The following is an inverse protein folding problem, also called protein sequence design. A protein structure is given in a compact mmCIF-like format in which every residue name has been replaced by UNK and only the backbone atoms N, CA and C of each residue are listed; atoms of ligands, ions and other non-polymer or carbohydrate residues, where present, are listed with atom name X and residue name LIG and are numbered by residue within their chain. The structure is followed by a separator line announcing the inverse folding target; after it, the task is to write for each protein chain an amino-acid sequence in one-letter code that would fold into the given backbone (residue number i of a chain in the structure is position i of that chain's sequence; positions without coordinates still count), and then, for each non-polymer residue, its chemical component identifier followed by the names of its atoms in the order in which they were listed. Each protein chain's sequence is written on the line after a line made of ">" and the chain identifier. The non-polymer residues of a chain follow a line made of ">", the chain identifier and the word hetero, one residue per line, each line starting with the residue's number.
data_IF_911064740730
#
_entry.id   IF_911064740730
#
_cell.length_a   1.000
_cell.length_b   1.000
_cell.length_c   1.000
_cell.angle_alpha   90.00
_cell.angle_beta   90.00
_cell.angle_gamma   90.00
#
_symmetry.space_group_name_H-M   'P 1'
#
loop_
_entity.id
_entity.type
_entity.pdbx_description
1 polymer ?
#
# COMPACT_ATOMS: atom_id res chain seq x y z
N UNK A 1 3.11 15.55 30.14
CA UNK A 1 2.04 16.05 31.19
C UNK A 1 1.25 15.08 31.83
N UNK A 2 0.12 14.14 31.57
CA UNK A 2 -0.84 13.81 32.32
C UNK A 2 -0.49 12.38 31.31
N UNK A 3 -0.29 11.71 32.46
CA UNK A 3 -0.59 9.83 31.64
C UNK A 3 -2.23 9.19 31.39
N UNK A 4 -2.35 9.97 30.73
CA UNK A 4 -4.52 10.18 30.07
C UNK A 4 -4.54 9.65 29.10
N UNK A 5 -4.90 8.64 28.90
CA UNK A 5 -5.13 7.79 27.60
C UNK A 5 -6.83 7.90 27.56
N UNK A 6 -6.74 8.68 26.65
CA UNK A 6 -8.54 9.26 25.64
C UNK A 6 -8.51 8.72 24.52
N UNK A 7 -9.84 7.90 24.20
CA UNK A 7 -10.15 7.48 23.08
C UNK A 7 -10.68 8.71 22.39
N UNK A 8 -10.41 8.68 21.37
CA UNK A 8 -11.04 10.09 20.34
C UNK A 8 -12.21 9.31 19.30
N UNK A 9 -12.96 9.60 19.63
CA UNK A 9 -14.34 9.34 18.52
C UNK A 9 -14.72 10.54 17.71
N UNK A 10 -14.81 9.87 16.41
CA UNK A 10 -15.26 10.60 15.31
C UNK A 10 -16.56 11.23 15.02
N UNK A 11 -17.12 12.34 15.43
CA UNK A 11 -18.56 12.32 15.32
C UNK A 11 -19.25 12.45 13.80
N UNK A 12 -20.26 12.14 13.54
CA UNK A 12 -20.97 12.17 12.55
C UNK A 12 -21.67 14.00 11.86
N UNK A 13 -22.38 14.12 11.04
CA UNK A 13 -22.78 15.52 10.93
C UNK A 13 -23.79 16.41 12.03
N UNK A 14 -24.15 15.02 12.76
CA UNK A 14 -24.87 15.74 14.02
C UNK A 14 -24.20 15.64 15.28
N UNK A 15 -23.16 14.81 15.57
CA UNK A 15 -22.08 15.66 16.25
C UNK A 15 -22.38 14.18 17.25
N UNK A 16 -23.28 13.32 16.54
CA UNK A 16 -22.95 11.58 17.53
C UNK A 16 -21.52 10.91 17.45
N UNK A 17 -21.56 9.98 18.12
CA UNK A 17 -20.20 9.49 18.06
C UNK A 17 -20.13 8.05 17.64
N UNK A 18 -21.26 7.57 17.43
CA UNK A 18 -21.47 6.42 17.29
C UNK A 18 -23.22 5.82 17.69
N UNK A 19 -23.89 4.99 16.53
CA UNK A 19 -25.13 4.74 16.60
C UNK A 19 -25.24 3.28 17.35
N UNK A 20 -26.11 2.65 18.48
CA UNK A 20 -26.28 1.50 18.49
C UNK A 20 -27.53 1.03 18.33
N UNK A 21 -27.76 -0.07 18.17
CA UNK A 21 -28.70 -1.28 18.03
C UNK A 21 -28.58 -2.23 19.00
N UNK A 22 -29.64 -2.11 20.30
CA UNK A 22 -29.53 -3.86 20.52
C UNK A 22 -29.96 -4.73 20.24
N UNK A 23 -29.82 -5.97 20.73
CA UNK A 23 -28.38 -6.06 21.47
C UNK A 23 -27.06 -5.78 20.76
N UNK A 24 -25.96 -4.82 21.26
CA UNK A 24 -25.07 -4.92 20.56
C UNK A 24 -23.93 -5.14 21.64
N UNK A 25 -22.01 -5.06 21.32
CA UNK A 25 -21.02 -5.54 21.53
C UNK A 25 -20.57 -3.98 21.07
N UNK A 26 -19.21 -3.57 22.08
CA UNK A 26 -19.03 -2.39 22.23
C UNK A 26 -17.23 -2.39 21.81
N UNK A 27 -16.30 -2.55 20.70
CA UNK A 27 -15.24 -2.60 20.67
C UNK A 27 -14.01 -2.71 21.46
N UNK A 28 -13.46 -3.79 21.97
CA UNK A 28 -12.28 -4.17 22.36
C UNK A 28 -10.92 -2.47 22.73
N UNK A 29 -11.25 -2.17 23.86
CA UNK A 29 -9.89 -1.29 24.11
C UNK A 29 -8.67 -1.97 24.76
N UNK A 30 -7.59 -1.70 24.33
CA UNK A 30 -6.18 -2.68 24.66
C UNK A 30 -5.27 -1.54 24.87
N UNK A 31 -4.55 -1.58 25.67
CA UNK A 31 -3.24 -0.84 26.19
C UNK A 31 -2.65 -2.06 26.61
N UNK A 32 -1.25 -1.84 25.54
CA UNK A 32 0.08 -2.82 25.57
C UNK A 32 1.41 -1.73 26.83
N UNK A 33 1.29 -2.63 27.39
CA UNK A 33 2.97 -2.34 28.72
C UNK A 33 3.53 -3.15 28.65
N UNK A 34 5.27 -2.57 28.60
CA UNK A 34 6.20 -3.61 28.76
C UNK A 34 7.79 -2.31 28.65
N UNK A 35 8.67 -2.83 29.53
CA UNK A 35 10.17 -2.56 29.83
C UNK A 35 11.02 -2.88 28.36
N UNK A 36 10.72 -3.46 27.42
CA UNK A 36 11.23 -3.95 26.37
C UNK A 36 10.34 -4.21 24.77
N UNK A 37 10.40 -3.05 24.18
CA UNK A 37 9.92 -2.24 23.33
C UNK A 37 9.91 -3.84 22.24
N UNK A 38 10.78 -4.50 22.22
CA UNK A 38 10.29 -5.65 21.37
C UNK A 38 9.20 -6.60 21.09
N UNK A 39 8.87 -6.70 22.30
CA UNK A 39 7.65 -7.41 22.96
C UNK A 39 6.56 -6.87 22.73
N UNK A 40 6.34 -5.47 22.41
CA UNK A 40 5.37 -4.96 22.02
C UNK A 40 4.92 -5.30 20.24
N UNK A 41 6.29 -5.49 19.41
CA UNK A 41 6.24 -5.55 18.34
C UNK A 41 6.03 -7.29 18.11
N UNK A 42 6.46 -7.83 18.71
CA UNK A 42 5.88 -9.24 18.87
C UNK A 42 4.52 -9.83 19.30
N UNK A 43 3.94 -8.74 19.58
CA UNK A 43 2.77 -8.84 20.28
C UNK A 43 1.34 -9.02 19.14
N UNK A 44 1.01 -10.03 19.59
CA UNK A 44 -0.41 -10.56 18.63
C UNK A 44 -1.65 -10.16 19.52
N UNK A 45 -2.02 -9.55 20.21
CA UNK A 45 -2.90 -9.11 21.23
C UNK A 45 -4.23 -8.70 20.09
N UNK A 46 -3.75 -7.14 19.32
CA UNK A 46 -5.04 -6.82 18.76
C UNK A 46 -5.77 -7.99 17.14
N UNK A 47 -4.54 -8.72 16.94
CA UNK A 47 -5.23 -9.75 16.25
C UNK A 47 -6.18 -10.61 16.96
N UNK A 48 -5.10 -10.93 18.25
CA UNK A 48 -5.97 -12.41 18.63
C UNK A 48 -7.57 -11.30 19.37
N UNK A 49 -7.75 -10.76 19.59
CA UNK A 49 -8.96 -10.14 19.72
C UNK A 49 -10.41 -10.08 18.88
N UNK A 50 -9.46 -10.04 17.14
CA UNK A 50 -10.48 -10.62 16.45
C UNK A 50 -11.53 -12.08 16.23
N UNK A 51 -11.94 -12.07 15.78
CA UNK A 51 -12.85 -13.01 15.56
C UNK A 51 -12.13 -14.06 14.56
N UNK A 52 -12.20 -15.51 14.54
CA UNK A 52 -11.60 -16.36 13.42
C UNK A 52 -11.94 -16.02 12.24
N UNK A 53 -10.98 -16.60 11.30
CA UNK A 53 -10.98 -15.90 10.34
C UNK A 53 -12.77 -16.95 9.32
N UNK A 54 -13.56 -16.01 8.64
CA UNK A 54 -15.10 -16.00 8.60
C UNK A 54 -14.86 -16.82 7.10
N UNK A 55 -13.66 -16.80 6.52
CA UNK A 55 -13.90 -17.75 4.65
C UNK A 55 -13.50 -18.63 5.24
N UNK A 56 -14.53 -19.56 4.87
CA UNK A 56 -14.29 -21.00 4.60
C UNK A 56 -13.26 -22.02 3.23
N UNK A 57 -12.92 -21.02 1.95
CA UNK A 57 -11.61 -21.14 1.38
C UNK A 57 -10.57 -19.82 1.34
N UNK A 58 -9.50 -19.73 1.76
CA UNK A 58 -8.33 -18.98 1.90
C UNK A 58 -7.48 -19.37 0.75
N UNK A 59 -7.90 -20.61 -0.04
CA UNK A 59 -6.37 -20.53 -1.15
C UNK A 59 -6.21 -20.15 -2.37
N UNK A 60 -7.12 -19.08 -2.47
CA UNK A 60 -6.81 -17.64 -3.56
C UNK A 60 -6.31 -17.24 -3.09
N UNK A 61 -5.92 -16.78 -1.73
CA UNK A 61 -5.56 -15.40 -0.98
C UNK A 61 -3.77 -15.59 -1.23
N UNK A 62 -3.21 -14.82 -2.11
CA UNK A 62 -1.33 -15.68 -1.89
C UNK A 62 -0.79 -14.09 -1.50
N UNK A 63 0.50 -14.00 -0.99
CA UNK A 63 1.27 -13.08 -0.81
C UNK A 63 1.62 -12.39 -2.26
N UNK A 64 2.08 -11.35 -2.87
CA UNK A 64 2.28 -10.39 -3.89
C UNK A 64 3.19 -9.21 -3.35
N UNK A 65 4.46 -9.35 -4.44
CA UNK A 65 5.32 -8.47 -4.86
C UNK A 65 4.58 -7.97 -5.84
N UNK A 66 4.55 -6.79 -6.50
CA UNK A 66 4.38 -5.70 -7.60
C UNK A 66 4.48 -4.93 -7.64
N UNK A 67 4.58 -3.95 -8.90
CA UNK A 67 5.18 -2.98 -9.65
C UNK A 67 4.55 -2.10 -9.79
N UNK A 68 4.38 -0.72 -9.86
CA UNK A 68 2.90 0.10 -10.75
C UNK A 68 3.45 1.05 -11.53
N UNK A 69 2.67 1.69 -12.22
CA UNK A 69 2.37 2.81 -13.03
C UNK A 69 2.15 3.44 -11.19
N UNK A 70 2.27 4.18 -10.71
CA UNK A 70 2.15 4.95 -9.57
C UNK A 70 3.32 6.05 -9.59
N UNK A 71 4.65 5.90 -9.17
CA UNK A 71 5.67 7.02 -9.04
C UNK A 71 5.60 7.88 -9.60
N UNK A 72 5.66 7.67 -11.29
CA UNK A 72 5.61 8.67 -12.27
C UNK A 72 4.07 9.38 -11.98
N UNK A 73 3.53 9.29 -11.57
CA UNK A 73 2.37 10.74 -10.95
C UNK A 73 2.73 11.28 -9.78
N UNK A 74 3.35 10.54 -8.76
CA UNK A 74 4.02 11.09 -7.84
C UNK A 74 4.89 11.62 -7.94
N UNK A 75 6.02 11.42 -8.60
CA UNK A 75 6.84 12.73 -9.04
C UNK A 75 6.52 13.78 -9.67
N UNK A 76 5.35 13.76 -10.78
CA UNK A 76 4.85 14.84 -11.72
C UNK A 76 5.69 14.03 -13.06
N UNK A 77 6.19 12.89 -13.33
CA UNK A 77 6.30 12.95 -14.63
C UNK A 77 5.16 12.60 -15.67
N UNK A 78 4.55 12.28 -15.10
CA UNK A 78 3.39 11.76 -16.11
C UNK A 78 1.21 12.08 -14.92
N UNK A 79 0.45 11.66 -14.97
CA UNK A 79 -0.60 12.68 -15.29
C UNK A 79 -1.52 11.09 -15.25
N UNK A 80 -2.40 11.26 -14.51
CA UNK A 80 -3.51 10.23 -14.00
C UNK A 80 -4.72 10.41 -14.83
N UNK A 81 -4.68 11.94 -15.19
CA UNK A 81 -5.58 12.32 -16.21
C UNK A 81 -5.49 12.23 -17.88
N UNK A 82 -6.04 11.75 -18.91
CA UNK A 82 -6.25 11.57 -20.21
C UNK A 82 -5.42 12.55 -21.34
N UNK A 83 -6.82 13.77 -20.32
CA UNK A 83 -7.20 14.74 -21.81
C UNK A 83 -6.86 16.11 -20.62
N UNK A 84 -6.18 17.27 -20.89
CA UNK A 84 -6.34 18.49 -20.58
C UNK A 84 -7.72 19.45 -20.84
N UNK A 85 -8.43 19.05 -22.31
CA UNK A 85 -9.77 19.72 -22.88
C UNK A 85 -10.69 19.48 -21.72
N UNK A 86 -10.41 19.19 -20.67
CA UNK A 86 -11.91 19.00 -19.63
C UNK A 86 -11.68 19.94 -18.16
N UNK A 87 -11.74 21.07 -17.55
CA UNK A 87 -11.36 21.72 -16.82
C UNK A 87 -12.90 21.04 -15.35
N UNK A 88 -13.53 20.29 -15.99
CA UNK A 88 -14.39 19.57 -15.31
C UNK A 88 -15.47 18.63 -16.14
N UNK A 89 -15.65 17.39 -15.26
CA UNK A 89 -16.20 15.89 -15.99
C UNK A 89 -17.54 15.76 -15.40
N UNK A 90 -18.47 15.74 -16.41
CA UNK A 90 -19.75 15.20 -16.29
C UNK A 90 -19.36 13.66 -16.65
N UNK A 91 -19.73 12.60 -16.02
CA UNK A 91 -19.98 11.23 -16.43
C UNK A 91 -20.42 11.07 -17.45
N UNK A 92 -22.04 11.60 -16.83
CA UNK A 92 -23.51 10.97 -17.59
C UNK A 92 -23.11 11.86 -18.92
N UNK A 93 -22.46 12.58 -19.54
CA UNK A 93 -22.46 13.63 -20.65
C UNK A 93 -20.86 13.75 -21.77
N UNK A 94 -19.86 13.25 -20.71
CA UNK A 94 -18.50 13.30 -21.29
C UNK A 94 -19.07 12.18 -22.84
N UNK A 95 -17.76 12.76 -23.53
CA UNK A 95 -17.55 12.02 -24.60
C UNK A 95 -15.70 12.05 -25.15
N UNK A 96 -15.02 10.88 -24.28
CA UNK A 96 -13.65 10.99 -24.49
C UNK A 96 -12.87 11.09 -25.78
N UNK A 97 -14.19 9.73 -26.59
CA UNK A 97 -13.03 9.97 -27.91
C UNK A 97 -13.24 11.61 -28.92
N UNK A 98 -13.63 12.21 -28.23
CA UNK A 98 -13.91 13.91 -28.95
C UNK A 98 -13.11 14.79 -28.03
N UNK A 99 -11.96 14.58 -27.00
CA UNK A 99 -10.88 14.66 -26.74
C UNK A 99 -9.41 14.32 -27.02
N UNK A 100 -8.46 15.42 -26.75
CA UNK A 100 -6.93 14.87 -27.49
C UNK A 100 -6.61 14.72 -26.05
N UNK A 101 -5.65 12.99 -26.09
CA UNK A 101 -4.69 13.46 -25.54
C UNK A 101 -3.66 14.39 -24.98
N UNK A 102 -3.63 14.15 -23.40
CA UNK A 102 -2.30 15.15 -23.15
C UNK A 102 -1.00 15.02 -23.50
N UNK A 103 -1.05 13.56 -23.98
CA UNK A 103 0.38 13.59 -23.88
C UNK A 103 1.15 12.85 -22.92
N UNK A 104 0.65 12.74 -21.57
CA UNK A 104 1.50 12.33 -20.18
C UNK A 104 0.83 11.65 -19.55
N UNK A 105 -0.29 11.17 -20.08
CA UNK A 105 -0.83 10.36 -19.20
C UNK A 105 -0.28 8.94 -19.31
N UNK A 106 -0.36 8.20 -17.73
CA UNK A 106 0.47 7.09 -17.46
C UNK A 106 0.01 6.11 -18.17
N UNK A 107 -1.16 5.78 -17.97
CA UNK A 107 -2.13 4.33 -18.27
C UNK A 107 -1.98 3.76 -19.53
N UNK A 108 -1.26 4.20 -20.09
CA UNK A 108 -1.66 3.88 -21.72
C UNK A 108 -0.88 2.33 -22.32
N UNK A 109 -1.58 1.72 -23.30
CA UNK A 109 -1.32 0.68 -23.33
C UNK A 109 0.58 0.29 -23.66
N UNK A 110 0.95 1.36 -24.13
CA UNK A 110 2.58 1.40 -24.30
C UNK A 110 3.37 1.32 -23.21
N UNK A 111 3.08 1.89 -22.33
CA UNK A 111 3.65 1.80 -20.65
C UNK A 111 3.10 0.92 -19.73
N UNK A 112 2.04 0.52 -20.06
CA UNK A 112 1.52 -0.93 -19.07
C UNK A 112 2.42 -2.08 -19.75
N UNK A 113 2.26 -2.25 -21.50
CA UNK A 113 2.97 -3.29 -21.58
C UNK A 113 4.43 -3.45 -21.35
N UNK A 114 5.07 -2.20 -21.48
CA UNK A 114 6.71 -2.43 -20.32
C UNK A 114 6.62 -2.78 -19.25
N UNK A 115 5.84 -2.00 -18.11
CA UNK A 115 5.74 -2.75 -16.60
C UNK A 115 5.51 -4.17 -16.93
N UNK A 116 4.67 -4.85 -17.70
CA UNK A 116 4.27 -6.11 -17.63
C UNK A 116 5.58 -6.88 -18.03
N UNK A 117 5.85 -6.55 -19.20
CA UNK A 117 7.22 -7.10 -19.30
C UNK A 117 8.34 -6.92 -18.10
N UNK A 118 8.75 -5.70 -17.79
CA UNK A 118 9.37 -5.67 -16.70
C UNK A 118 9.24 -6.97 -15.39
N UNK A 119 8.15 -6.98 -15.16
CA UNK A 119 7.33 -7.12 -14.24
C UNK A 119 7.46 -9.06 -13.87
N UNK A 120 7.26 -9.61 -15.76
CA UNK A 120 7.38 -10.93 -16.23
C UNK A 120 9.25 -11.48 -15.59
N UNK A 121 9.76 -10.16 -16.17
CA UNK A 121 11.49 -10.80 -16.35
C UNK A 121 12.04 -10.94 -15.19
N UNK A 122 11.60 -10.01 -13.84
CA UNK A 122 12.16 -9.52 -13.01
C UNK A 122 11.31 -10.73 -11.80
N UNK A 123 10.54 -11.43 -12.05
CA UNK A 123 9.74 -12.04 -11.00
C UNK A 123 8.77 -11.74 -10.38
N UNK A 124 8.00 -10.49 -10.67
CA UNK A 124 6.57 -9.59 -10.23
C UNK A 124 5.22 -10.24 -10.07
N UNK A 125 4.64 -10.57 -9.53
CA UNK A 125 3.34 -11.15 -9.33
C UNK A 125 2.18 -10.60 -10.27
N UNK A 126 2.15 -9.23 -9.75
CA UNK A 126 1.88 -8.25 -10.68
C UNK A 126 2.11 -6.63 -10.89
N UNK A 127 1.10 -6.22 -11.56
CA UNK A 127 1.26 -4.59 -12.15
C UNK A 127 0.21 -3.78 -12.00
N UNK A 128 0.09 -2.87 -10.91
CA UNK A 128 -1.00 -2.20 -10.23
C UNK A 128 -0.93 -0.88 -11.37
N UNK A 129 -1.98 -0.51 -11.98
CA UNK A 129 -2.13 0.45 -12.78
C UNK A 129 -3.28 1.41 -12.31
N UNK A 130 -2.70 3.01 -11.49
CA UNK A 130 -3.31 3.80 -11.58
C UNK A 130 -3.34 4.86 -12.74
N UNK A 131 -5.11 5.54 -13.03
CA UNK A 131 -5.11 6.08 -13.66
C UNK A 131 -6.21 5.45 -15.44
N UNK A 132 -6.35 4.14 -14.95
CA UNK A 132 -6.91 3.64 -16.47
C UNK A 132 -8.24 4.02 -16.73
N UNK A 133 -9.29 4.56 -15.89
CA UNK A 133 -10.86 4.62 -15.83
C UNK A 133 -10.50 6.07 -16.16
N UNK A 134 -11.95 6.27 -16.54
CA UNK A 134 -12.54 7.75 -16.76
C UNK A 134 -12.52 8.19 -15.80
N UNK A 135 -12.58 10.24 -15.82
CA UNK A 135 -12.79 11.20 -14.46
C UNK A 135 -12.05 11.53 -13.27
N UNK A 136 -10.63 11.31 -13.89
CA UNK A 136 -9.24 12.00 -12.97
C UNK A 136 -8.76 13.44 -13.81
N UNK A 137 -9.66 14.01 -14.38
CA UNK A 137 -9.35 15.42 -14.77
C UNK A 137 -9.89 16.40 -14.14
N UNK A 138 -10.85 16.20 -12.84
CA UNK A 138 -11.52 16.95 -12.26
C UNK A 138 -11.27 16.16 -10.79
N UNK A 139 -10.75 15.26 -10.04
CA UNK A 139 -11.23 14.30 -8.79
C UNK A 139 -10.98 14.88 -8.36
N UNK A 140 -9.74 15.57 -7.83
CA UNK A 140 -9.22 15.64 -6.31
C UNK A 140 -10.06 17.08 -5.72
N UNK A 141 -10.33 16.63 -4.38
CA UNK A 141 -10.78 17.09 -3.78
C UNK A 141 -11.95 18.20 -4.13
N UNK A 142 -13.07 17.92 -4.90
CA UNK A 142 -13.98 19.01 -5.79
C UNK A 142 -15.26 17.90 -5.09
N UNK A 143 -15.18 17.15 -3.90
CA UNK A 143 -16.72 16.75 -3.23
C UNK A 143 -17.79 15.90 -4.29
N UNK A 144 -17.19 15.56 -5.26
CA UNK A 144 -18.29 14.48 -6.02
C UNK A 144 -18.70 13.30 -5.80
N UNK A 145 -20.32 13.42 -5.60
CA UNK A 145 -20.50 12.31 -5.94
C UNK A 145 -20.46 11.25 -7.08
N UNK A 146 -20.87 11.45 -8.13
CA UNK A 146 -20.31 10.64 -8.84
C UNK A 146 -18.80 11.22 -9.80
N UNK A 147 -17.85 10.55 -9.30
CA UNK A 147 -16.44 11.14 -9.72
C UNK A 147 -15.91 9.96 -10.47
N UNK A 148 -16.09 9.07 -10.47
CA UNK A 148 -15.41 8.16 -11.21
C UNK A 148 -16.49 7.11 -11.85
N UNK A 149 -15.71 6.59 -13.02
CA UNK A 149 -16.83 5.49 -13.15
C UNK A 149 -15.38 4.02 -13.35
N UNK A 150 -15.82 2.85 -12.50
CA UNK A 150 -14.99 1.78 -12.63
C UNK A 150 -15.00 0.73 -13.66
N UNK A 151 -15.51 1.36 -14.64
CA UNK A 151 -15.48 0.16 -16.11
C UNK A 151 -15.14 0.46 -16.56
N UNK A 152 -15.01 1.83 -16.97
CA UNK A 152 -14.72 2.58 -18.44
C UNK A 152 -13.40 3.05 -18.70
N UNK A 153 -12.52 2.33 -19.07
CA UNK A 153 -11.19 2.90 -19.36
C UNK A 153 -11.03 4.03 -20.17
N UNK A 154 -9.98 4.81 -19.96
CA UNK A 154 -9.66 5.49 -21.30
C UNK A 154 -9.02 5.00 -22.69
N UNK A 155 -9.97 6.00 -23.67
CA UNK A 155 -9.36 5.54 -24.74
C UNK A 155 -8.56 5.12 -25.14
N UNK A 156 -6.96 5.37 -24.57
CA UNK A 156 -5.76 4.75 -24.62
C UNK A 156 -5.32 3.87 -24.00
N UNK A 157 -6.35 2.71 -23.03
CA UNK A 157 -6.05 1.58 -22.01
C UNK A 157 -6.96 0.85 -22.75
N UNK A 158 -6.53 -0.27 -23.66
CA UNK A 158 -6.83 -1.56 -23.41
C UNK A 158 -7.31 -2.50 -22.49
N UNK A 159 -8.10 -2.23 -22.11
CA UNK A 159 -8.22 -3.05 -20.76
C UNK A 159 -8.38 -4.73 -20.97
N UNK A 160 -9.21 -5.19 -22.09
CA UNK A 160 -9.19 -6.82 -22.56
C UNK A 160 -7.45 -6.92 -23.11
N UNK A 161 -7.10 -6.67 -24.31
CA UNK A 161 -5.70 -6.46 -24.55
C UNK A 161 -4.71 -6.67 -23.64
N UNK A 162 -4.82 -5.66 -22.77
CA UNK A 162 -3.94 -5.92 -21.33
C UNK A 162 -3.86 -6.92 -20.46
N UNK A 163 -4.63 -7.35 -20.16
CA UNK A 163 -4.83 -8.65 -18.90
C UNK A 163 -4.39 -9.24 -19.95
N UNK A 164 -5.29 -9.83 -20.99
CA UNK A 164 -4.60 -11.08 -21.87
C UNK A 164 -3.11 -11.05 -22.27
N UNK A 165 -2.58 -10.22 -22.44
CA UNK A 165 -0.59 -9.50 -22.38
C UNK A 165 -0.54 -9.85 -21.13
N UNK A 166 -0.84 -9.85 -20.17
CA UNK A 166 0.01 -9.86 -18.82
C UNK A 166 -0.08 -11.64 -18.59
N UNK A 167 -1.39 -12.02 -18.36
CA UNK A 167 -1.17 -13.23 -18.43
C UNK A 167 -0.46 -14.36 -19.39
N UNK A 168 -0.52 -13.98 -20.63
CA UNK A 168 0.56 -14.52 -21.50
C UNK A 168 2.00 -14.35 -21.09
N UNK A 169 2.39 -13.38 -19.99
CA UNK A 169 3.34 -13.38 -19.45
C UNK A 169 3.93 -14.30 -18.10
N UNK A 170 2.64 -14.88 -17.72
CA UNK A 170 2.60 -15.01 -16.39
C UNK A 170 2.25 -14.06 -14.85
N UNK A 171 1.87 -12.59 -15.60
CA UNK A 171 1.61 -11.51 -14.62
C UNK A 171 0.38 -11.47 -14.74
N UNK A 172 -0.33 -10.68 -13.29
CA UNK A 172 -1.71 -10.27 -13.29
C UNK A 172 -1.33 -9.09 -13.42
N UNK A 173 -2.23 -8.25 -13.93
CA UNK A 173 -2.76 -6.37 -13.44
C UNK A 173 -3.46 -6.27 -11.85
N UNK A 174 -3.54 -5.57 -11.15
CA UNK A 174 -3.63 -5.23 -9.75
C UNK A 174 -4.24 -3.96 -10.16
N UNK A 175 -5.86 -4.28 -9.77
CA UNK A 175 -6.80 -3.24 -10.22
C UNK A 175 -7.18 -2.07 -9.14
N UNK A 176 -6.88 -1.09 -9.52
CA UNK A 176 -7.05 0.32 -9.47
C UNK A 176 -8.51 1.04 -8.89
N UNK A 177 -9.28 1.32 -8.02
CA UNK A 177 -10.10 2.11 -7.54
C UNK A 177 -9.79 3.32 -7.12
N UNK A 178 -9.65 4.88 -7.51
CA UNK A 178 -9.89 5.50 -6.70
C UNK A 178 -11.34 6.30 -6.35
N UNK A 179 -11.77 6.58 -5.05
CA UNK A 179 -13.15 6.81 -4.87
C UNK A 179 -13.03 8.40 -4.87
N UNK A 180 -11.86 8.99 -4.52
CA UNK A 180 -12.28 10.28 -4.37
C UNK A 180 -13.09 10.59 -3.51
N UNK A 181 -13.10 9.60 -1.84
CA UNK A 181 -13.48 9.43 -0.90
C UNK A 181 -15.43 10.08 -1.38
N UNK A 182 -15.63 9.06 -2.42
CA UNK A 182 -17.48 9.11 -2.65
C UNK A 182 -17.71 7.55 -2.58
N UNK A 183 -17.75 7.41 -1.21
CA UNK A 183 -18.03 5.60 -0.51
C UNK A 183 -19.49 5.48 -1.26
N UNK A 184 -20.83 6.59 -1.20
CA UNK A 184 -21.73 5.86 -1.97
C UNK A 184 -21.84 5.67 -3.67
N UNK A 185 -20.58 6.43 -4.25
CA UNK A 185 -20.56 6.30 -5.88
C UNK A 185 -19.57 4.67 -5.76
N UNK A 186 -18.93 4.74 -5.17
CA UNK A 186 -18.53 2.96 -4.97
C UNK A 186 -18.99 2.02 -4.65
N UNK A 187 -20.22 2.20 -3.75
CA UNK A 187 -21.16 0.87 -3.34
C UNK A 187 -21.97 1.20 -4.38
N UNK A 188 -22.51 1.64 -5.20
CA UNK A 188 -23.53 1.52 -6.22
C UNK A 188 -22.84 0.94 -7.38
N UNK A 189 -21.56 1.24 -7.29
CA UNK A 189 -21.04 0.26 -8.51
C UNK A 189 -20.07 -0.76 -8.13
N UNK A 190 -19.98 -1.09 -7.10
CA UNK A 190 -19.12 -2.13 -6.72
C UNK A 190 -19.33 -3.55 -6.85
N UNK A 191 -20.39 -3.93 -7.46
CA UNK A 191 -20.62 -5.38 -7.69
C UNK A 191 -20.34 -5.70 -9.01
N UNK A 192 -20.68 -4.23 -10.03
CA UNK A 192 -20.27 -4.30 -11.58
C UNK A 192 -18.77 -4.37 -11.67
N UNK A 193 -18.09 -3.36 -10.61
CA UNK A 193 -16.96 -3.20 -10.75
C UNK A 193 -16.16 -4.44 -10.31
N UNK A 194 -16.48 -5.50 -9.61
CA UNK A 194 -15.83 -6.67 -9.13
C UNK A 194 -16.39 -8.05 -9.85
N UNK A 195 -17.28 -7.65 -10.38
CA UNK A 195 -17.61 -8.64 -11.79
C UNK A 195 -16.50 -8.42 -13.00
N UNK A 196 -16.35 -7.43 -13.42
CA UNK A 196 -15.79 -6.89 -14.34
C UNK A 196 -14.30 -7.40 -14.24
N UNK A 197 -14.04 -7.23 -12.66
CA UNK A 197 -12.67 -7.78 -12.21
C UNK A 197 -12.68 -9.27 -12.32
N UNK A 198 -13.48 -10.03 -12.23
CA UNK A 198 -13.50 -11.64 -12.31
C UNK A 198 -13.76 -12.09 -13.71
N UNK A 199 -14.05 -11.32 -14.77
CA UNK A 199 -14.37 -11.52 -16.32
C UNK A 199 -12.77 -11.23 -16.88
N UNK A 200 -12.45 -10.39 -16.36
CA UNK A 200 -10.92 -10.28 -16.95
C UNK A 200 -9.81 -10.93 -16.02
N UNK A 201 -9.80 -11.52 -15.27
CA UNK A 201 -9.06 -12.21 -14.28
C UNK A 201 -7.96 -11.85 -13.48
N UNK A 202 -8.45 -10.25 -12.94
CA UNK A 202 -7.92 -9.29 -11.66
C UNK A 202 -8.23 -10.45 -10.50
N UNK A 203 -7.72 -10.49 -9.68
CA UNK A 203 -7.94 -11.17 -8.25
C UNK A 203 -7.23 -10.03 -7.04
N UNK A 204 -6.89 -8.76 -7.38
CA UNK A 204 -6.62 -8.03 -6.18
C UNK A 204 -6.71 -6.91 -7.08
N UNK A 205 -7.27 -5.61 -5.70
CA UNK A 205 -7.51 -4.10 -5.98
C UNK A 205 -6.82 -3.41 -4.82
N UNK A 206 -6.28 -2.18 -5.74
CA UNK A 206 -5.64 -1.04 -4.28
C UNK A 206 -7.14 -0.14 -4.75
N UNK A 207 -7.61 -0.02 -3.46
CA UNK A 207 -9.00 1.25 -2.96
C UNK A 207 -8.45 2.29 -2.61
N UNK A 208 -8.58 3.81 -3.26
CA UNK A 208 -8.06 4.65 -2.47
C UNK A 208 -9.48 5.47 -2.20
N UNK A 209 -9.06 6.25 -0.95
CA UNK A 209 -10.28 7.38 -0.57
C UNK A 209 -9.98 8.73 -0.23
N UNK A 210 -8.83 8.95 -1.45
CA UNK A 210 -8.45 10.47 -1.00
C UNK A 210 -9.65 11.62 -1.21
N UNK A 211 -9.59 12.41 0.01
CA UNK A 211 -10.17 13.71 0.09
C UNK A 211 -11.42 13.36 0.82
N UNK A 212 -12.51 14.21 0.91
CA UNK A 212 -13.44 14.33 1.73
C UNK A 212 -14.76 13.62 1.55
N UNK A 213 -14.96 12.58 2.68
CA UNK A 213 -15.99 11.65 2.24
C UNK A 213 -17.74 12.42 2.09
N UNK A 214 -17.76 11.27 0.99
CA UNK A 214 -19.28 11.47 0.55
C UNK A 214 -20.00 10.16 1.10
N UNK A 215 -21.06 10.50 1.76
CA UNK A 215 -21.93 11.55 1.93
C UNK A 215 -21.42 12.52 2.68
N UNK A 216 -21.57 13.93 2.42
CA UNK A 216 -21.09 15.31 3.65
C UNK A 216 -21.68 15.25 4.94
N UNK A 217 -20.16 15.33 6.00
CA UNK A 217 -20.32 15.44 7.25
C UNK A 217 -20.14 14.25 7.88
N UNK A 218 -19.79 12.91 7.00
CA UNK A 218 -19.33 11.99 7.46
C UNK A 218 -17.77 12.03 7.30
N UNK A 219 -16.96 10.95 8.16
CA UNK A 219 -15.21 11.67 7.88
C UNK A 219 -14.82 9.92 7.83
N UNK A 220 -13.16 9.91 7.61
CA UNK A 220 -13.10 8.47 7.11
C UNK A 220 -12.69 7.99 8.47
N UNK A 221 -12.69 8.51 9.42
CA UNK A 221 -12.85 7.51 10.90
C UNK A 221 -14.28 8.17 11.68
N UNK A 222 -15.02 8.04 11.21
CA UNK A 222 -16.85 7.81 11.78
C UNK A 222 -17.60 6.51 11.59
N UNK A 223 -18.02 6.24 12.27
CA UNK A 223 -18.91 4.95 12.08
C UNK A 223 -19.37 4.56 10.50
N UNK A 224 -19.87 5.54 9.90
CA UNK A 224 -20.09 4.96 8.08
C UNK A 224 -19.03 4.61 7.53
N UNK A 225 -18.13 5.41 7.39
CA UNK A 225 -16.85 4.95 7.11
C UNK A 225 -16.37 3.56 7.36
N UNK A 226 -16.25 3.34 8.53
CA UNK A 226 -15.98 2.29 9.06
C UNK A 226 -16.49 1.05 8.50
N UNK A 227 -17.99 1.89 8.90
CA UNK A 227 -19.05 0.34 8.09
C UNK A 227 -18.74 -0.08 6.82
N UNK A 228 -18.18 1.46 5.93
CA UNK A 228 -18.19 0.87 4.41
C UNK A 228 -17.11 0.04 4.01
N UNK A 229 -15.84 0.66 4.68
CA UNK A 229 -14.44 -0.34 4.57
C UNK A 229 -14.71 -1.71 4.97
N UNK A 230 -15.27 -1.99 6.27
CA UNK A 230 -15.42 -3.68 6.44
C UNK A 230 -16.29 -4.24 5.36
N UNK A 231 -17.57 -3.32 4.60
CA UNK A 231 -18.38 -4.10 3.54
C UNK A 231 -17.48 -3.68 2.68
N UNK A 232 -16.92 -2.92 1.80
CA UNK A 232 -16.08 -3.59 0.50
C UNK A 232 -15.19 -4.40 0.55
N UNK A 233 -14.54 -4.81 2.12
CA UNK A 233 -13.82 -5.90 2.14
C UNK A 233 -14.36 -7.20 1.98
N UNK A 234 -15.52 -7.71 2.60
CA UNK A 234 -16.70 -8.85 2.79
C UNK A 234 -17.11 -8.92 1.19
N UNK A 235 -17.40 -7.56 0.59
CA UNK A 235 -18.22 -8.20 -1.24
C UNK A 235 -16.57 -8.19 -1.51
N UNK A 236 -16.03 -8.11 -1.69
CA UNK A 236 -14.59 -7.90 -2.11
C UNK A 236 -14.42 -9.79 -2.18
N UNK A 237 -14.40 -10.03 -1.03
CA UNK A 237 -14.22 -11.49 -0.51
C UNK A 237 -14.97 -12.26 -1.35
N UNK A 238 -16.51 -11.95 -1.47
CA UNK A 238 -17.24 -13.08 -2.40
C UNK A 238 -16.94 -12.91 -3.94
N UNK A 239 -15.74 -12.12 -4.24
CA UNK A 239 -15.22 -12.22 -5.59
C UNK A 239 -14.37 -12.78 -5.94
N UNK A 240 -13.47 -13.54 -4.39
CA UNK A 240 -12.41 -13.80 -4.60
C UNK A 240 -11.15 -12.98 -4.97
N UNK A 241 -11.33 -11.58 -4.60
CA UNK A 241 -10.20 -10.15 -4.61
C UNK A 241 -10.03 -10.35 -3.37
N UNK A 242 -8.25 -9.65 -3.60
CA UNK A 242 -7.85 -9.35 -2.22
C UNK A 242 -7.74 -7.83 -2.54
N UNK A 243 -7.78 -7.19 -1.24
CA UNK A 243 -7.91 -5.77 -1.15
C UNK A 243 -6.43 -5.09 -0.80
N UNK A 244 -6.28 -4.26 -0.93
CA UNK A 244 -5.70 -3.38 -0.66
C UNK A 244 -6.07 -2.02 -0.25
N UNK A 245 -6.24 -1.68 1.08
CA UNK A 245 -7.01 -0.13 1.28
C UNK A 245 -6.24 1.13 1.64
N UNK A 246 -6.10 2.22 0.67
CA UNK A 246 -5.27 3.35 1.42
C UNK A 246 -6.49 4.32 1.72
N UNK A 247 -5.77 5.31 2.32
CA UNK A 247 -6.76 6.30 3.05
C UNK A 247 -7.42 5.94 3.82
N UNK A 248 -7.79 4.70 4.14
CA UNK A 248 -8.98 4.03 4.82
C UNK A 248 -8.36 4.33 6.79
N UNK A 249 -9.47 4.11 7.39
CA UNK A 249 -9.03 3.69 8.96
C UNK A 249 -8.14 2.96 9.06
N UNK A 250 -7.05 3.50 10.24
CA UNK A 250 -6.12 1.92 10.61
C UNK A 250 -7.01 0.98 10.63
N UNK A 251 -6.04 -0.53 10.63
CA UNK A 251 -6.91 -1.51 11.04
C UNK A 251 -6.25 -1.89 12.13
N UNK A 252 -7.26 -2.52 12.54
CA UNK A 252 -7.82 -2.93 14.00
C UNK A 252 -7.29 -4.79 14.01
N UNK A 253 -6.62 -5.06 13.35
CA UNK A 253 -6.92 -7.14 13.64
C UNK A 253 -7.57 -7.57 12.15
N UNK A 254 -8.37 -6.80 12.25
CA UNK A 254 -9.96 -7.13 10.86
C UNK A 254 -9.17 -8.26 9.47
N UNK A 255 -7.56 -8.22 9.62
CA UNK A 255 -6.82 -9.05 8.30
C UNK A 255 -7.33 -10.51 9.08
N UNK A 256 -7.33 -10.80 10.16
CA UNK A 256 -7.07 -11.84 10.98
C UNK A 256 -8.78 -12.72 10.39
N UNK A 257 -9.77 -11.93 10.68
CA UNK A 257 -11.21 -12.14 10.53
C UNK A 257 -11.75 -12.52 8.54
N UNK A 258 -10.74 -11.61 7.85
CA UNK A 258 -10.75 -11.61 6.35
C UNK A 258 -9.73 -11.12 6.07
N UNK A 259 -8.61 -12.34 5.38
CA UNK A 259 -7.53 -12.23 5.22
C UNK A 259 -7.58 -12.03 3.99
N UNK A 260 -8.50 -11.74 3.29
CA UNK A 260 -8.56 -10.94 2.17
C UNK A 260 -7.58 -9.56 1.80
N UNK A 261 -8.17 -9.21 2.85
CA UNK A 261 -7.35 -7.84 3.51
C UNK A 261 -6.28 -7.78 3.81
N UNK A 262 -5.47 -7.59 2.37
CA UNK A 262 -4.37 -8.27 2.33
C UNK A 262 -3.00 -6.61 2.33
N UNK A 263 -3.09 -5.89 2.41
CA UNK A 263 -2.86 -4.49 2.35
C UNK A 263 -3.70 -3.26 2.53
N UNK A 264 -2.93 -2.43 3.55
CA UNK A 264 -3.61 -1.42 4.17
C UNK A 264 -2.68 -0.15 4.24
N UNK A 265 -2.82 0.86 3.83
CA UNK A 265 -1.46 1.92 4.04
C UNK A 265 -2.50 2.67 5.16
N UNK A 266 -3.23 3.39 5.43
CA UNK A 266 -3.46 4.10 6.62
C UNK A 266 -3.02 4.75 7.44
N UNK A 267 -1.83 5.38 6.71
CA UNK A 267 -0.51 6.41 7.73
C UNK A 267 0.20 6.41 6.82
N UNK A 268 0.90 7.69 6.97
CA UNK A 268 1.58 7.75 5.58
C UNK A 268 3.19 7.19 5.28
N UNK A 269 2.65 7.34 3.98
CA UNK A 269 3.85 6.05 3.32
C UNK A 269 5.06 6.47 2.65
N UNK A 270 5.49 6.38 1.44
CA UNK A 270 6.30 6.74 0.81
C UNK A 270 6.50 7.80 -0.34
N UNK A 271 5.02 7.94 -0.56
CA UNK A 271 4.54 8.98 -1.09
C UNK A 271 4.86 9.99 -0.51
N UNK A 272 4.33 10.44 1.16
CA UNK A 272 4.74 11.54 1.74
C UNK A 272 6.49 11.42 2.36
N UNK A 273 7.71 10.69 1.98
CA UNK A 273 8.62 11.24 2.22
C UNK A 273 8.89 12.11 0.12
N UNK A 274 8.31 11.65 -0.41
CA UNK A 274 8.24 12.97 -2.05
C UNK A 274 7.77 14.11 -1.57
N UNK A 275 6.68 14.20 -0.64
CA UNK A 275 6.44 15.45 -0.29
C UNK A 275 7.28 16.17 0.79
N UNK A 276 8.33 15.70 1.35
CA UNK A 276 9.13 15.84 2.23
C UNK A 276 8.26 16.11 3.47
N UNK A 277 7.03 15.72 4.14
CA UNK A 277 6.00 15.73 5.10
C UNK A 277 6.75 14.58 6.15
N UNK A 278 7.32 13.62 5.86
CA UNK A 278 7.57 13.11 6.96
C UNK A 278 9.19 12.95 7.04
N UNK A 279 10.04 12.47 8.60
CA UNK A 279 11.25 12.58 8.81
C UNK A 279 11.57 10.91 8.81
N UNK A 280 12.89 10.85 8.71
CA UNK A 280 13.37 9.27 9.02
C UNK A 280 12.96 8.76 10.26
N UNK A 281 12.24 9.12 11.31
CA UNK A 281 11.93 8.77 12.50
C UNK A 281 10.26 7.89 12.26
N UNK A 282 9.78 8.50 11.59
CA UNK A 282 8.47 8.22 11.27
C UNK A 282 8.48 6.29 11.17
N UNK A 283 9.17 5.88 10.33
CA UNK A 283 9.68 4.47 9.97
C UNK A 283 10.29 3.47 11.08
N UNK A 284 10.54 4.47 12.45
CA UNK A 284 10.57 3.71 13.36
C UNK A 284 9.96 3.79 14.39
N UNK A 285 8.24 4.56 14.17
CA UNK A 285 7.44 4.49 14.89
C UNK A 285 5.99 4.02 14.74
N UNK A 286 6.74 3.40 13.16
CA UNK A 286 4.85 2.63 12.59
C UNK A 286 5.01 1.57 12.90
N UNK A 287 6.23 0.44 13.19
CA UNK A 287 5.93 -0.78 13.67
C UNK A 287 5.60 -0.70 15.19
N UNK A 288 5.44 0.21 16.21
CA UNK A 288 4.78 0.25 17.33
C UNK A 288 3.24 0.57 16.87
N UNK A 289 3.11 1.39 16.26
CA UNK A 289 1.67 2.08 16.20
C UNK A 289 0.87 1.76 15.12
N UNK A 290 0.92 1.94 13.75
CA UNK A 290 0.07 1.57 12.91
C UNK A 290 0.24 -0.16 12.17
N UNK A 291 1.17 -0.70 12.71
CA UNK A 291 1.86 -2.09 12.62
C UNK A 291 0.84 -3.01 12.85
N UNK A 292 0.45 -2.74 14.94
CA UNK A 292 0.04 -2.90 15.36
C UNK A 292 -1.68 -4.28 15.02
N UNK A 293 -2.13 -3.33 14.57
CA UNK A 293 -3.36 -3.99 13.67
C UNK A 293 -3.62 -4.41 12.20
N UNK A 294 -2.07 -4.75 11.80
CA UNK A 294 -2.09 -5.76 10.29
C UNK A 294 -1.24 -5.33 9.78
N UNK A 295 -0.69 -5.61 8.20
CA UNK A 295 0.67 -5.30 7.68
C UNK A 295 -0.04 -3.71 7.38
N UNK A 296 1.10 -3.29 6.58
CA UNK A 296 0.93 -1.75 5.72
C UNK A 296 1.51 -1.58 4.73
N UNK A 297 1.00 -0.93 3.35
CA UNK A 297 1.65 -0.87 2.09
C UNK A 297 2.18 0.22 2.43
N UNK A 298 3.60 0.22 2.66
CA UNK A 298 4.49 1.45 2.83
C UNK A 298 4.78 1.81 1.46
N UNK A 299 4.82 1.00 0.58
CA UNK A 299 5.39 1.22 -0.58
C UNK A 299 7.04 1.50 -0.87
N UNK A 300 8.07 0.52 -0.41
CA UNK A 300 9.40 1.09 -0.24
C UNK A 300 9.73 0.68 -1.75
N UNK A 301 11.01 1.27 -1.54
CA UNK A 301 12.38 0.69 -2.45
C UNK A 301 12.41 1.81 -3.57
N UNK A 302 11.94 2.94 -3.13
CA UNK A 302 12.74 4.23 -4.06
C UNK A 302 14.09 4.35 -4.12
N UNK A 303 14.59 4.03 -5.62
CA UNK A 303 16.33 3.64 -5.90
C UNK A 303 16.68 5.07 -6.05
N UNK A 304 16.04 5.99 -6.67
CA UNK A 304 16.00 6.94 -7.07
C UNK A 304 15.67 8.87 -6.27
N UNK A 305 16.70 8.66 -5.00
CA UNK A 305 15.84 9.56 -4.00
C UNK A 305 16.09 10.72 -4.45
N UNK A 306 16.46 11.76 -5.39
CA UNK A 306 16.72 12.57 -5.70
C UNK A 306 15.52 12.68 -7.35
N UNK A 307 14.48 13.37 -6.68
CA UNK A 307 13.38 13.38 -7.52
C UNK A 307 13.66 14.09 -9.13
N UNK A 308 14.75 15.28 -8.75
CA UNK A 308 14.93 15.73 -10.24
C UNK A 308 15.56 14.77 -11.43
N UNK A 309 16.46 14.32 -11.00
CA UNK A 309 16.95 13.06 -11.64
C UNK A 309 15.11 12.02 -12.24
N UNK A 310 14.51 12.22 -11.58
CA UNK A 310 13.32 11.27 -12.15
C UNK A 310 12.34 12.44 -13.11
N UNK A 311 12.10 13.72 -12.65
CA UNK A 311 11.36 14.87 -13.37
C UNK A 311 11.96 16.02 -13.35
N UNK A 312 12.53 16.85 -13.98
CA UNK A 312 13.41 18.15 -13.63
C UNK A 312 13.07 19.07 -13.07
N UNK A 313 11.86 19.00 -13.40
CA UNK A 313 10.87 20.21 -12.44
C UNK A 313 10.30 19.93 -10.99
N UNK A 314 10.78 18.65 -10.36
CA UNK A 314 10.55 18.42 -9.04
C UNK A 314 12.20 18.21 -8.30
N UNK A 315 12.05 19.20 -7.63
CA UNK A 315 13.52 19.92 -6.96
C UNK A 315 13.37 19.08 -5.47
N UNK A 316 12.24 17.98 -4.53
CA UNK A 316 12.04 17.78 -3.88
C UNK A 316 13.33 15.88 -3.73
N UNK A 317 14.04 15.51 -2.71
CA UNK A 317 14.64 14.79 -2.37
C UNK A 317 14.23 13.94 -1.20
N UNK A 318 13.73 12.51 -1.28
CA UNK A 318 13.37 11.72 -0.07
C UNK A 318 14.66 11.80 1.03
N UNK A 319 13.75 11.61 1.82
CA UNK A 319 14.36 11.95 3.49
C UNK A 319 14.85 10.53 3.92
N UNK A 320 15.14 10.00 2.99
CA UNK A 320 16.07 8.52 3.28
C UNK A 320 17.21 7.95 2.07
N UNK A 321 17.79 6.69 2.72
CA UNK A 321 19.10 6.36 2.08
C UNK A 321 18.40 4.99 1.33
N UNK A 322 19.12 4.41 -0.34
CA UNK A 322 19.29 3.49 -0.62
C UNK A 322 18.46 1.89 0.25
N UNK A 323 19.86 1.78 1.20
CA UNK A 323 20.36 0.84 2.44
C UNK A 323 18.85 0.83 3.18
N UNK A 324 17.97 2.10 3.45
CA UNK A 324 17.01 2.33 4.43
C UNK A 324 15.89 1.77 3.81
N UNK A 325 15.92 2.19 2.27
CA UNK A 325 15.07 1.62 1.48
C UNK A 325 15.02 0.17 1.16
N UNK A 326 15.36 -0.35 1.23
CA UNK A 326 15.85 -1.77 1.50
C UNK A 326 15.67 -2.42 2.64
N UNK A 327 15.97 -2.13 3.42
CA UNK A 327 15.84 -2.34 4.93
C UNK A 327 14.37 -2.38 5.80
N UNK A 328 13.37 -0.96 4.89
CA UNK A 328 11.84 -1.39 5.04
C UNK A 328 11.12 -2.56 4.24
N UNK A 329 11.39 -3.51 3.42
CA UNK A 329 10.80 -4.62 3.24
C UNK A 329 11.03 -5.43 4.24
N UNK A 330 12.23 -5.45 5.15
CA UNK A 330 11.94 -6.41 6.43
C UNK A 330 11.45 -5.76 7.32
N UNK A 331 11.47 -4.22 8.12
CA UNK A 331 10.92 -4.01 8.96
C UNK A 331 9.70 -3.24 9.20
N UNK A 332 8.66 -2.84 7.52
CA UNK A 332 7.66 -2.77 7.19
C UNK A 332 6.69 -3.41 6.64
N UNK A 333 6.36 -5.10 7.85
CA UNK A 333 5.22 -6.26 7.63
C UNK A 333 4.53 -6.10 6.36
N UNK A 334 4.35 -6.39 5.38
CA UNK A 334 3.26 -6.65 4.41
C UNK A 334 3.63 -7.87 3.77
N UNK A 335 2.39 -9.03 3.28
CA UNK A 335 2.47 -9.73 2.26
C UNK A 335 1.77 -9.07 1.39
N UNK A 336 2.18 -7.67 0.95
CA UNK A 336 1.64 -7.22 -0.37
C UNK A 336 2.79 -6.14 -0.11
N UNK A 337 3.97 -6.27 -1.16
CA UNK A 337 4.82 -5.32 -1.08
C UNK A 337 5.27 -4.81 -2.75
N UNK A 338 5.20 -3.22 -2.62
CA UNK A 338 5.69 -2.35 -3.77
C UNK A 338 7.18 -3.17 -4.02
N UNK A 339 7.69 -3.10 -5.10
CA UNK A 339 8.81 -2.38 -6.14
C UNK A 339 8.38 -0.82 -6.46
N UNK A 340 8.35 0.25 -5.62
CA UNK A 340 7.78 1.37 -5.59
C UNK A 340 8.57 2.12 -6.85
N UNK A 341 9.96 2.02 -7.32
CA UNK A 341 10.22 3.02 -8.11
C UNK A 341 10.02 2.51 -9.74
N UNK A 342 10.35 3.58 -10.75
CA UNK A 342 10.53 3.39 -11.83
C UNK A 342 11.08 1.76 -12.65
N UNK A 343 10.75 1.35 -13.51
CA UNK A 343 11.89 0.63 -13.91
C UNK A 343 13.08 0.97 -14.01
N UNK A 344 13.08 1.93 -15.30
CA UNK A 344 14.71 2.65 -15.79
C UNK A 344 15.26 3.14 -14.73
N UNK A 345 14.76 3.65 -13.18
CA UNK A 345 15.44 3.63 -11.77
C UNK A 345 16.10 2.23 -11.29
N UNK A 346 15.55 1.50 -11.57
CA UNK A 346 16.59 -0.06 -11.33
C UNK A 346 17.19 -0.12 -12.29
N UNK A 347 17.11 0.15 -13.34
CA UNK A 347 18.08 -0.51 -14.07
C UNK A 347 19.50 -0.21 -13.92
N UNK A 348 19.83 1.43 -13.24
CA UNK A 348 20.64 2.11 -12.94
C UNK A 348 21.25 1.65 -11.64
N UNK A 349 20.25 0.72 -10.97
CA UNK A 349 20.41 0.56 -9.09
C UNK A 349 20.52 -1.30 -9.36
N UNK A 350 21.18 -1.74 -9.90
CA UNK A 350 21.28 -2.95 -10.10
C UNK A 350 21.59 -4.29 -9.01
N UNK A 351 22.22 -3.49 -8.06
CA UNK A 351 22.68 -4.31 -6.97
C UNK A 351 21.86 -4.01 -5.88
N UNK A 352 20.95 -3.14 -5.63
CA UNK A 352 19.78 -2.59 -4.82
C UNK A 352 18.54 -3.37 -5.38
N UNK A 353 18.30 -3.09 -6.77
CA UNK A 353 17.20 -4.06 -7.03
C UNK A 353 17.19 -5.53 -7.12
N UNK A 354 18.57 -6.07 -7.15
CA UNK A 354 18.80 -7.30 -7.04
C UNK A 354 18.20 -7.44 -5.36
N UNK A 355 18.35 -7.24 -4.29
CA UNK A 355 17.59 -7.33 -3.06
C UNK A 355 16.39 -7.24 -3.20
N UNK A 356 15.47 -6.28 -3.68
CA UNK A 356 14.46 -6.08 -3.76
C UNK A 356 13.43 -7.05 -4.77
N UNK A 357 14.30 -7.80 -5.48
CA UNK A 357 14.12 -9.23 -6.41
C UNK A 357 13.83 -10.96 -5.43
N UNK A 358 14.89 -10.34 -4.45
CA UNK A 358 15.14 -11.33 -3.69
C UNK A 358 14.52 -11.61 -2.26
N UNK A 359 14.28 -10.29 -2.08
CA UNK A 359 13.57 -10.13 -0.81
C UNK A 359 12.35 -11.20 -0.74
N UNK A 360 11.91 -12.09 0.18
CA UNK A 360 10.21 -12.17 0.48
C UNK A 360 9.31 -11.63 0.97
N UNK A 361 8.13 -11.84 0.75
CA UNK A 361 6.91 -11.13 1.34
C UNK A 361 6.06 -12.41 2.25
N UNK A 362 7.01 -13.46 2.04
CA UNK A 362 5.76 -14.80 3.45
C UNK A 362 7.00 -14.89 4.37
N UNK A 363 7.06 -15.00 5.89
CA UNK A 363 7.90 -15.31 6.61
C UNK A 363 7.24 -16.23 7.32
N UNK A 364 8.31 -17.42 7.60
CA UNK A 364 8.01 -17.99 8.52
C UNK A 364 8.30 -17.37 9.80
N UNK A 365 9.44 -17.28 10.53
CA UNK A 365 8.93 -16.24 11.83
C UNK A 365 9.96 -14.77 11.59
N UNK A 366 9.82 -14.31 12.60
CA UNK A 366 10.29 -12.83 12.94
C UNK A 366 10.87 -12.73 14.34
N UNK A 367 12.52 -12.41 14.55
CA UNK A 367 13.03 -11.86 15.93
C UNK A 367 13.60 -10.64 15.37
N UNK A 368 12.74 -10.09 16.99
CA UNK A 368 13.45 -8.74 16.90
C UNK A 368 14.50 -8.89 17.52
N UNK A 369 15.61 -8.13 17.28
CA UNK A 369 16.82 -8.31 17.97
C UNK A 369 16.97 -6.89 18.23
N UNK A 370 16.48 -5.79 18.09
CA UNK A 370 16.64 -4.47 18.76
C UNK A 370 15.46 -3.34 18.42
N UNK A 371 14.59 -2.68 19.45
CA UNK A 371 13.92 -1.39 19.23
C UNK A 371 14.16 -0.50 19.83
N UNK A 372 14.10 0.86 19.77
CA UNK A 372 13.87 1.88 20.45
C UNK A 372 12.30 2.97 19.60
N UNK A 373 11.05 3.17 20.36
CA UNK A 373 10.44 3.84 19.16
C UNK A 373 10.90 5.18 18.66
N UNK A 374 10.91 5.61 17.57
CA UNK A 374 11.17 6.87 16.98
C UNK A 374 12.69 7.26 16.30
N UNK A 375 13.44 5.98 17.20
CA UNK A 375 15.18 5.93 17.07
C UNK A 375 15.26 4.78 15.87
N UNK A 376 15.49 3.71 16.70
CA UNK A 376 16.33 2.53 15.21
C UNK A 376 15.33 0.93 15.61
N UNK A 377 15.75 0.38 14.94
CA UNK A 377 14.12 -0.89 14.74
C UNK A 377 14.92 -1.78 14.06
N UNK A 378 15.67 -3.09 14.68
CA UNK A 378 16.27 -4.47 13.99
C UNK A 378 15.96 -5.61 13.88
N UNK A 379 15.49 -5.68 12.84
CA UNK A 379 14.29 -7.09 12.57
C UNK A 379 15.22 -8.04 11.72
N UNK A 380 15.18 -9.85 12.17
CA UNK A 380 15.75 -10.77 11.12
C UNK A 380 14.56 -11.43 10.85
N UNK A 381 14.00 -11.78 9.83
CA UNK A 381 12.98 -12.67 9.36
C UNK A 381 13.79 -13.89 8.47
N UNK A 382 12.59 -14.76 8.93
CA UNK A 382 12.92 -16.08 8.10
C UNK A 382 12.23 -16.10 6.85
N UNK A 383 12.85 -16.61 5.73
CA UNK A 383 11.84 -16.63 4.28
C UNK A 383 11.13 -17.59 4.81
N UNK A 384 9.73 -17.79 4.31
CA UNK A 384 9.17 -19.54 4.78
C UNK A 384 9.22 -20.59 3.63
N UNK A 385 10.24 -20.08 2.51
CA UNK A 385 10.17 -20.73 1.41
C UNK A 385 11.31 -21.57 1.13
N UNK A 386 12.59 -21.24 2.13
CA UNK A 386 13.77 -21.29 2.05
C UNK A 386 14.63 -21.18 3.32
N UNK A 387 15.75 -21.48 3.54
CA UNK A 387 16.65 -21.50 4.76
C UNK A 387 16.83 -19.79 5.20
N UNK A 388 16.69 -19.07 3.69
CA UNK A 388 17.43 -17.83 4.35
C UNK A 388 16.73 -16.85 5.23
N UNK A 389 17.63 -15.81 5.86
CA UNK A 389 17.65 -15.00 6.47
C UNK A 389 17.62 -13.81 5.91
N UNK A 390 16.70 -12.52 6.25
CA UNK A 390 16.39 -11.33 5.94
C UNK A 390 16.84 -10.45 7.30
N UNK A 391 17.74 -9.75 7.87
CA UNK A 391 17.95 -8.28 8.71
C UNK A 391 17.71 -7.31 8.18
N UNK A 392 16.80 -6.23 8.06
CA UNK A 392 16.79 -4.78 8.27
C UNK A 392 16.69 -4.10 9.14
N UNK A 393 17.55 -3.41 9.55
CA UNK A 393 17.99 -2.22 10.14
C UNK A 393 17.27 -0.80 9.74
N UNK A 394 16.88 -0.23 10.59
CA UNK A 394 16.36 1.39 10.55
C UNK A 394 16.44 2.13 11.15
N UNK A 395 16.56 3.45 11.20
CA UNK A 395 17.15 4.39 12.05
C UNK A 395 16.37 5.80 12.18
N UNK A 396 16.03 6.75 12.64
CA UNK A 396 16.27 8.10 12.55
C UNK A 396 17.10 8.58 12.14
N UNK A 397 17.28 10.03 12.36
CA UNK A 397 18.30 10.97 11.62
C UNK A 397 19.65 10.78 12.25
N UNK A 398 19.49 10.05 13.76
CA UNK A 398 20.54 9.95 14.36
C UNK A 398 21.48 8.81 14.34
N UNK A 399 22.82 8.66 13.74
CA UNK A 399 23.07 7.37 13.42
C UNK A 399 23.25 6.63 14.68
N UNK A 400 23.23 5.48 14.76
CA UNK A 400 23.14 4.19 15.90
C UNK A 400 24.04 2.91 14.83
N UNK A 401 24.56 2.39 16.10
CA UNK A 401 25.41 1.63 15.67
C UNK A 401 25.02 0.21 16.43
N UNK A 402 24.54 -1.20 15.77
CA UNK A 402 24.39 -2.28 16.02
C UNK A 402 25.10 -3.30 16.75
N UNK A 403 24.71 -3.82 17.75
CA UNK A 403 25.22 -5.25 17.93
C UNK A 403 24.76 -6.04 18.28
N UNK A 404 24.29 -7.19 17.10
CA UNK A 404 23.34 -8.15 17.38
C UNK A 404 24.03 -9.31 17.59
N UNK A 405 23.54 -10.36 18.23
CA UNK A 405 23.40 -11.63 18.77
C UNK A 405 22.74 -12.36 17.18
N UNK A 406 23.44 -12.94 16.96
CA UNK A 406 23.06 -14.53 15.89
C UNK A 406 22.60 -15.30 16.34
N UNK A 407 22.20 -15.35 17.37
CA UNK A 407 21.70 -16.58 18.10
C UNK A 407 20.43 -17.45 17.72
N UNK A 408 19.60 -16.82 16.68
CA UNK A 408 18.64 -17.10 16.16
C UNK A 408 19.14 -18.03 14.78
N UNK A 409 20.19 -18.08 14.35
CA UNK A 409 20.94 -19.07 13.27
C UNK A 409 20.89 -20.73 14.25
N UNK A 410 20.99 -21.49 13.35
CA UNK A 410 21.49 -22.73 13.31
C UNK A 410 22.58 -22.86 13.66
N UNK A 411 22.81 -23.28 14.92
CA UNK A 411 23.87 -23.53 15.44
C UNK A 411 25.11 -24.83 15.14
N UNK A 412 26.01 -24.43 14.19
CA UNK A 412 26.94 -25.42 13.85
C UNK A 412 26.72 -25.37 12.40
N UNK A 413 26.10 -24.41 11.47
CA UNK A 413 25.71 -24.22 10.56
C UNK A 413 26.60 -22.81 9.68
N UNK A 414 27.31 -22.84 8.94
CA UNK A 414 27.85 -21.86 8.13
C UNK A 414 27.10 -20.99 7.75
N UNK A 415 26.91 -19.85 7.32
CA UNK A 415 26.01 -18.78 7.11
C UNK A 415 26.81 -18.07 5.84
N UNK A 416 26.49 -17.26 4.66
CA UNK A 416 27.58 -16.47 4.07
C UNK A 416 26.29 -14.89 3.93
N UNK A 417 27.22 -14.15 4.90
CA UNK A 417 25.88 -12.69 4.65
C UNK A 417 26.85 -11.75 3.31
N UNK A 418 25.49 -11.60 2.98
CA UNK A 418 25.56 -10.41 1.60
C UNK A 418 25.13 -8.90 2.41
N UNK A 419 25.71 -8.29 2.41
CA UNK A 419 25.32 -7.05 3.27
C UNK A 419 25.33 -5.93 2.47
N UNK A 420 23.87 -5.15 2.49
CA UNK A 420 23.93 -3.75 1.33
C UNK A 420 23.88 -2.80 2.93
N UNK A 421 24.52 -1.75 2.03
CA UNK A 421 25.10 -0.72 2.94
C UNK A 421 25.27 0.27 2.14
N UNK A 422 24.82 1.53 2.79
CA UNK A 422 25.34 2.60 2.31
C UNK A 422 26.67 3.35 2.01
N UNK A 423 27.41 4.06 1.21
CA UNK A 423 28.02 4.07 0.69
C UNK A 423 28.33 5.32 1.91
N UNK A 424 30.11 5.90 2.43
CA UNK A 424 30.36 6.61 3.35
C UNK A 424 29.94 7.84 3.20
N UNK A 425 30.03 8.68 2.10
CA UNK A 425 29.30 9.81 0.93
C UNK A 425 27.79 9.76 0.73
N UNK A 426 27.08 8.82 1.26
CA UNK A 426 25.92 8.97 0.85
C UNK A 426 24.99 9.63 1.99
N UNK A 427 24.45 11.02 0.90
CA UNK A 427 23.58 11.63 1.63
C UNK A 427 21.99 11.51 1.12
#
# INVERSE_FOLDING_TARGET
>A
KNLVFQSHLTPDAKGDKGHLYTPCHTPWRTIMVSDDARNILASRLILNLNEPCALSDTSWIKPVKYIGVWWEMISGKSSWAYTNDLPTVDLDKVDYTKTRPNGTHAANNQKVRRYIDFAAQHGFDQVLVEGWNIGWEDWFDNSKDYVFDFMTPYPDFDLKGLNEYAHSKGVKLMMHHETSASLRNYERHMEKAYQLMNDYGYNSVKSGYVGCIIPRGEYHYGQWAVNHYLYAIKEAAKHKIMVNAHEAVRPTGLCRTYPNLIGNESARGTEYEALETVKPFHTTILPFTRLQGGPMDYTPGIVETNLVNTNPENHHTLSSTLAKQLGLYVTMYSPLQMAADLPENYEKFLDAFEFIKKVPVDWQKSVYLEAEPGQYITIARKDKHSNNWYIGNTSNENGHTSVLSLDFLDKGKEYEATIYADAPNAN
#
